data_IF_953839120732
#
_entry.id   IF_953839120732
#
_cell.length_a   1.000
_cell.length_b   1.000
_cell.length_c   1.000
_cell.angle_alpha   90.00
_cell.angle_beta   90.00
_cell.angle_gamma   90.00
#
_symmetry.space_group_name_H-M   'P 1'
#
loop_
_entity.id
_entity.type
_entity.pdbx_description
1 polymer ?
#
# COMPACT_ATOMS: atom_id res chain seq x y z
N UNK A 1 24.02 -21.83 -6.86
CA UNK A 1 23.65 -21.79 -6.22
C UNK A 1 23.42 -21.46 -5.26
N UNK A 2 23.63 -21.62 -4.99
CA UNK A 2 23.40 -21.20 -3.83
C UNK A 2 23.51 -20.88 -2.94
N UNK A 3 23.54 -20.66 -2.96
CA UNK A 3 24.13 -19.61 -1.76
C UNK A 3 23.65 -18.37 -1.78
N UNK A 4 23.54 -17.89 -2.67
CA UNK A 4 23.30 -16.96 -2.89
C UNK A 4 22.08 -16.44 -3.14
N UNK A 5 21.81 -17.40 -3.06
CA UNK A 5 20.87 -17.49 -3.13
C UNK A 5 21.01 -17.32 -1.78
N UNK A 6 21.07 -16.97 -1.40
CA UNK A 6 21.14 -17.05 -0.48
C UNK A 6 19.90 -16.76 0.22
N UNK A 7 19.13 -17.04 0.07
CA UNK A 7 18.71 -17.06 0.63
C UNK A 7 17.76 -16.22 0.32
N UNK A 8 16.49 -15.81 1.26
CA UNK A 8 15.87 -14.68 0.89
C UNK A 8 15.95 -13.50 0.42
N UNK A 9 17.25 -13.38 -0.48
CA UNK A 9 17.48 -12.55 -1.17
C UNK A 9 16.93 -12.89 -2.71
N UNK A 10 16.79 -13.93 -2.76
CA UNK A 10 16.11 -15.07 -3.79
C UNK A 10 14.72 -14.42 -3.81
N UNK A 11 14.05 -14.77 -3.01
CA UNK A 11 12.52 -13.95 -3.07
C UNK A 11 12.77 -12.93 -2.92
N UNK A 12 13.03 -12.13 -2.53
CA UNK A 12 13.49 -10.99 -2.94
C UNK A 12 13.41 -10.13 -4.73
N UNK A 13 14.12 -11.18 -4.94
CA UNK A 13 14.23 -10.89 -6.46
C UNK A 13 13.04 -10.29 -7.26
N UNK A 14 11.80 -10.80 -6.73
CA UNK A 14 10.46 -9.56 -7.40
C UNK A 14 10.15 -8.33 -6.98
N UNK A 15 10.19 -8.32 -5.51
CA UNK A 15 10.02 -7.43 -5.43
C UNK A 15 11.04 -6.40 -5.70
N UNK A 16 12.45 -7.07 -6.02
CA UNK A 16 13.41 -6.35 -6.41
C UNK A 16 13.17 -5.22 -7.38
N UNK A 17 12.53 -5.74 -8.20
CA UNK A 17 13.05 -5.53 -9.44
C UNK A 17 11.64 -3.81 -9.88
N UNK A 18 11.04 -4.07 -8.88
CA UNK A 18 9.99 -2.52 -8.11
C UNK A 18 10.98 -1.78 -7.27
N UNK A 19 11.87 -1.92 -6.77
CA UNK A 19 12.85 -0.78 -5.62
C UNK A 19 13.48 0.11 -6.45
N UNK A 20 13.63 1.17 -5.93
CA UNK A 20 13.92 2.36 -6.31
C UNK A 20 13.25 2.43 -7.57
N UNK A 21 12.44 2.38 -8.24
CA UNK A 21 11.67 2.33 -9.38
C UNK A 21 10.86 3.56 -9.12
N UNK A 22 10.84 4.41 -10.15
CA UNK A 22 9.33 5.76 -9.32
C UNK A 22 7.90 4.35 -9.66
N UNK A 23 7.16 5.01 -8.76
CA UNK A 23 5.67 4.79 -8.64
C UNK A 23 4.90 5.03 -10.38
N UNK A 24 4.29 3.95 -10.99
CA UNK A 24 3.60 4.09 -11.99
C UNK A 24 2.36 5.34 -12.09
N UNK A 25 2.48 5.71 -13.13
CA UNK A 25 1.39 6.79 -13.31
C UNK A 25 0.22 6.29 -13.75
N UNK A 26 -0.58 6.32 -12.90
CA UNK A 26 -2.16 6.27 -12.63
C UNK A 26 -3.23 7.37 -12.24
N UNK A 27 -4.63 7.07 -12.38
CA UNK A 27 -5.11 8.33 -11.90
C UNK A 27 -6.46 6.87 -11.70
N UNK A 28 -6.70 6.91 -10.89
CA UNK A 28 -7.85 5.99 -10.43
C UNK A 28 -9.10 6.62 -9.78
N UNK A 29 -10.46 6.62 -10.05
CA UNK A 29 -11.58 7.20 -9.29
C UNK A 29 -11.53 7.28 -7.68
N UNK A 30 -12.38 7.93 -6.92
CA UNK A 30 -12.72 7.47 -5.82
C UNK A 30 -13.30 6.76 -5.89
N UNK A 31 -13.60 6.10 -4.36
CA UNK A 31 -14.45 4.50 -3.99
C UNK A 31 -15.92 4.88 -4.26
N UNK A 32 -16.39 5.72 -3.67
CA UNK A 32 -17.86 5.89 -3.93
C UNK A 32 -18.36 6.81 -5.53
N UNK A 33 -17.15 6.95 -6.20
CA UNK A 33 -17.81 8.00 -7.42
C UNK A 33 -17.90 9.48 -7.27
N UNK A 34 -17.41 9.92 -5.61
CA UNK A 34 -17.91 11.16 -5.26
C UNK A 34 -16.03 11.67 -4.75
N UNK A 35 -16.00 12.70 -5.00
CA UNK A 35 -15.06 13.68 -4.66
C UNK A 35 -13.89 13.22 -5.67
N UNK A 36 -12.50 13.17 -4.85
CA UNK A 36 -11.27 13.01 -5.12
C UNK A 36 -11.14 11.43 -5.18
N UNK A 37 -10.60 10.73 -6.55
CA UNK A 37 -9.88 9.56 -6.03
C UNK A 37 -8.39 10.08 -5.88
N UNK A 38 -7.43 8.40 -6.57
CA UNK A 38 -5.80 8.63 -6.16
C UNK A 38 -5.23 9.07 -7.44
N UNK A 39 -4.39 9.47 -7.56
CA UNK A 39 -3.56 9.93 -8.57
C UNK A 39 -2.30 10.12 -7.98
N UNK A 40 -1.43 9.32 -8.95
CA UNK A 40 0.39 9.29 -8.52
C UNK A 40 0.70 10.57 -7.87
N UNK A 41 0.09 11.74 -8.62
CA UNK A 41 1.06 13.17 -7.79
C UNK A 41 0.90 13.30 -6.96
N UNK A 42 -0.03 12.61 -5.92
CA UNK A 42 -0.51 13.17 -4.37
C UNK A 42 0.29 12.79 -3.83
N UNK A 43 1.67 11.91 -4.64
CA UNK A 43 2.45 11.08 -3.58
C UNK A 43 3.75 12.16 -3.49
N UNK A 44 4.39 12.94 -4.66
CA UNK A 44 5.30 13.46 -4.00
C UNK A 44 5.51 14.69 -3.11
N UNK A 45 6.82 14.49 -2.84
CA UNK A 45 7.07 15.33 -1.52
C UNK A 45 6.88 14.98 -0.47
N UNK A 46 6.22 14.07 -0.16
CA UNK A 46 6.20 13.14 1.73
C UNK A 46 6.46 11.77 1.28
N UNK A 47 6.76 11.17 1.92
CA UNK A 47 6.75 9.66 2.50
C UNK A 47 5.77 9.12 2.60
N UNK A 48 5.53 8.18 2.12
CA UNK A 48 3.96 7.77 1.94
C UNK A 48 3.50 6.01 2.02
N UNK A 49 2.60 5.76 2.74
CA UNK A 49 2.34 4.25 2.63
C UNK A 49 1.27 3.87 1.24
N UNK A 50 1.58 2.92 0.53
CA UNK A 50 0.39 2.98 -0.49
C UNK A 50 0.05 1.39 -0.30
N UNK A 51 -1.17 1.15 -0.01
CA UNK A 51 -1.77 -0.07 1.00
C UNK A 51 -2.80 -0.52 -0.40
N UNK A 52 -2.38 -1.60 -1.28
CA UNK A 52 -3.77 -2.32 -2.30
C UNK A 52 -4.61 -3.06 -0.86
N UNK A 53 -6.03 -2.83 -0.81
CA UNK A 53 -6.86 -3.45 0.09
C UNK A 53 -8.39 -3.86 -0.89
N UNK A 54 -9.00 -4.57 -0.30
CA UNK A 54 -10.13 -4.80 -0.57
C UNK A 54 -11.48 -5.46 0.43
N UNK A 55 -12.60 -5.20 0.17
CA UNK A 55 -13.35 -5.39 1.60
C UNK A 55 -14.00 -6.93 1.84
N UNK A 56 -13.20 -7.59 0.50
CA UNK A 56 -13.51 -9.11 0.93
C UNK A 56 -12.73 -9.75 1.17
N UNK A 57 -11.62 -9.02 1.57
CA UNK A 57 -10.16 -9.55 1.69
C UNK A 57 -10.21 -9.82 3.30
N UNK A 58 -9.94 -11.16 3.90
CA UNK A 58 -9.81 -11.04 5.18
C UNK A 58 -8.61 -10.52 5.99
N UNK A 59 -7.52 -10.93 5.29
CA UNK A 59 -6.17 -10.65 6.02
C UNK A 59 -6.49 -8.46 5.83
N UNK A 60 -6.65 -8.22 4.96
CA UNK A 60 -7.09 -6.96 5.00
C UNK A 60 -7.95 -6.11 5.89
N UNK A 61 -8.98 -7.23 6.51
CA UNK A 61 -9.64 -6.77 7.72
C UNK A 61 -8.77 -6.83 8.84
N UNK A 62 -7.93 -7.93 9.11
CA UNK A 62 -7.14 -8.18 9.84
C UNK A 62 -6.08 -7.10 10.19
N UNK A 63 -5.26 -6.76 8.88
CA UNK A 63 -4.49 -5.19 9.70
C UNK A 63 -4.87 -3.94 9.85
N UNK A 64 -6.20 -3.79 9.30
CA UNK A 64 -6.72 -2.51 9.38
C UNK A 64 -6.91 -1.72 10.59
N UNK A 65 -6.48 -2.62 11.94
CA UNK A 65 -6.62 -1.65 12.84
C UNK A 65 -4.92 -1.24 12.80
N UNK A 66 -4.00 -1.79 12.21
CA UNK A 66 -2.70 -1.32 12.75
C UNK A 66 -2.41 -0.29 11.34
N UNK A 67 -3.45 0.00 10.03
CA UNK A 67 -3.14 1.10 9.58
C UNK A 67 -3.83 2.15 10.41
N UNK A 68 -5.04 2.11 10.81
CA UNK A 68 -5.32 3.26 11.73
C UNK A 68 -4.37 3.41 12.66
N UNK A 69 -3.99 3.11 13.36
CA UNK A 69 -2.92 3.25 14.43
C UNK A 69 -1.74 4.27 14.20
N UNK A 70 -1.50 3.66 12.68
CA UNK A 70 -0.25 4.30 11.84
C UNK A 70 -0.49 6.23 11.29
N UNK A 71 -2.25 5.67 10.54
CA UNK A 71 -3.11 7.27 10.71
C UNK A 71 -3.12 7.94 11.41
N UNK A 72 -2.87 7.44 12.40
CA UNK A 72 -3.11 8.34 14.05
C UNK A 72 -1.98 9.33 14.56
N UNK A 73 -0.17 8.07 13.90
CA UNK A 73 0.66 8.65 13.96
C UNK A 73 1.09 9.69 13.58
N UNK A 74 0.20 9.80 12.22
CA UNK A 74 0.84 10.96 11.25
C UNK A 74 1.03 10.47 9.86
N UNK A 75 1.43 9.30 9.39
CA UNK A 75 1.89 8.49 8.55
C UNK A 75 0.77 8.61 7.81
N UNK A 76 1.50 9.37 6.37
CA UNK A 76 0.34 9.36 5.14
C UNK A 76 -0.05 7.94 4.67
N UNK A 77 -1.14 7.62 4.58
CA UNK A 77 -1.83 6.24 3.64
C UNK A 77 -2.78 6.22 2.76
N UNK A 78 -2.11 6.11 1.54
CA UNK A 78 -3.01 6.10 0.29
C UNK A 78 -3.53 4.47 0.09
N UNK A 79 -4.81 4.57 -0.32
CA UNK A 79 -5.11 3.23 -0.80
C UNK A 79 -5.69 2.91 -2.39
N UNK A 80 -5.39 1.76 -2.57
CA UNK A 80 -5.72 1.23 -4.22
C UNK A 80 -7.14 -0.17 -3.53
N UNK A 81 -8.16 0.29 -4.19
CA UNK A 81 -9.25 -0.83 -3.64
C UNK A 81 -9.24 -1.52 -4.89
N UNK A 82 -8.94 -2.78 -4.50
CA UNK A 82 -8.45 -3.73 -5.65
C UNK A 82 -10.41 -4.54 -5.76
N UNK A 83 -10.77 -4.11 -7.46
CA UNK A 83 -11.76 -5.47 -7.72
C UNK A 83 -12.83 -5.36 -6.71
N UNK A 84 -13.54 -3.96 -6.19
CA UNK A 84 -14.40 -4.00 -5.14
C UNK A 84 -15.73 -3.35 -5.40
N UNK A 85 -16.70 -3.56 -4.74
CA UNK A 85 -18.19 -3.20 -5.01
C UNK A 85 -18.15 -1.73 -3.98
N UNK A 86 -18.35 -0.48 -4.94
CA UNK A 86 -18.21 0.88 -4.47
C UNK A 86 -18.97 0.71 -2.51
N UNK A 87 -20.30 -0.02 -3.20
CA UNK A 87 -20.99 0.13 -1.60
C UNK A 87 -20.30 -0.89 -0.18
N UNK A 88 -19.86 -1.64 -0.71
CA UNK A 88 -18.87 -2.84 0.34
C UNK A 88 -17.41 -2.14 0.62
N UNK A 89 -16.92 -1.80 -0.07
CA UNK A 89 -15.73 -0.47 0.43
C UNK A 89 -16.05 0.42 1.37
N UNK A 90 -17.06 1.04 0.95
CA UNK A 90 -17.75 2.44 1.50
C UNK A 90 -17.89 1.96 3.51
N UNK A 91 -18.15 0.57 3.06
CA UNK A 91 -19.35 0.14 4.20
C UNK A 91 -17.95 -0.30 5.05
N UNK A 92 -16.93 -1.29 4.66
CA UNK A 92 -16.25 -1.11 5.37
C UNK A 92 -15.39 -0.10 6.31
N UNK A 93 -15.00 0.82 5.34
CA UNK A 93 -14.26 2.07 5.81
C UNK A 93 -15.06 2.83 6.89
N UNK A 94 -16.77 2.69 6.81
CA UNK A 94 -17.26 3.58 7.37
C UNK A 94 -17.54 2.65 8.90
N UNK A 95 -17.62 1.27 8.94
CA UNK A 95 -17.33 0.15 10.05
C UNK A 95 -15.99 0.30 10.84
N UNK A 96 -15.28 0.34 9.95
CA UNK A 96 -13.47 -0.25 10.70
C UNK A 96 -12.52 1.22 10.78
N UNK A 97 -12.90 2.33 9.83
CA UNK A 97 -12.16 3.52 9.87
C UNK A 97 -11.71 4.07 8.94
N UNK A 98 -11.53 4.74 8.30
CA UNK A 98 -10.63 5.52 7.25
C UNK A 98 -9.20 6.26 7.47
N UNK A 99 -8.13 5.36 7.61
CA UNK A 99 -6.80 5.62 7.71
C UNK A 99 -6.64 6.37 6.47
N UNK A 100 -7.29 5.91 5.36
CA UNK A 100 -6.23 6.79 3.81
C UNK A 100 -6.58 8.27 3.63
N UNK A 101 -5.74 9.06 3.32
CA UNK A 101 -5.43 10.46 2.97
C UNK A 101 -6.60 9.78 1.14
N UNK A 102 -6.67 9.73 0.47
CA UNK A 102 -7.11 9.37 -0.73
C UNK A 102 -7.14 7.65 -0.79
N UNK A 103 -8.14 7.35 -1.16
CA UNK A 103 -8.43 5.75 -2.20
C UNK A 103 -8.84 6.09 -3.20
N UNK A 104 -8.26 5.23 -4.38
CA UNK A 104 -9.00 5.00 -5.60
C UNK A 104 -9.73 3.83 -5.90
N UNK A 105 -10.16 3.66 -6.67
CA UNK A 105 -11.05 2.74 -7.59
C UNK A 105 -10.34 1.92 -8.50
N UNK A 106 -9.73 0.52 -8.15
CA UNK A 106 -9.13 -0.12 -9.27
C UNK A 106 -10.14 -1.02 -9.69
N UNK A 107 -10.73 -0.95 -10.21
CA UNK A 107 -12.26 -1.96 -10.23
C UNK A 107 -11.51 -3.00 -11.43
N UNK A 108 -10.85 -2.74 -12.61
CA UNK A 108 -10.12 -3.73 -13.31
C UNK A 108 -9.04 -4.50 -12.87
N UNK A 109 -8.40 -3.81 -11.55
CA UNK A 109 -6.99 -4.54 -11.24
C UNK A 109 -5.82 -3.66 -12.35
N UNK A 110 -5.90 -3.06 -12.91
CA UNK A 110 -5.04 -2.76 -13.99
C UNK A 110 -3.93 -2.20 -12.68
N UNK A 111 -4.19 -1.00 -12.42
CA UNK A 111 -3.14 -0.38 -11.66
C UNK A 111 -2.65 -1.10 -10.82
N UNK A 112 -3.07 -2.02 -9.81
CA UNK A 112 -2.61 -3.11 -9.03
C UNK A 112 -1.77 -4.03 -9.92
N UNK A 113 -1.77 -4.48 -10.64
CA UNK A 113 -0.78 -5.16 -11.79
C UNK A 113 0.33 -4.45 -12.49
N UNK A 114 0.26 -3.36 -12.29
CA UNK A 114 1.14 -2.06 -12.76
C UNK A 114 2.29 -2.42 -11.38
N UNK A 115 1.65 -1.90 -10.25
CA UNK A 115 2.66 -2.10 -9.09
C UNK A 115 3.52 -3.31 -8.85
N UNK A 116 2.39 -4.71 -9.78
CA UNK A 116 3.41 -5.91 -9.24
C UNK A 116 2.60 -6.52 -8.39
N UNK A 117 1.46 -6.15 -8.03
CA UNK A 117 0.84 -7.01 -6.80
C UNK A 117 0.22 -8.38 -7.10
N UNK A 118 0.67 -9.15 -6.50
CA UNK A 118 0.27 -10.75 -6.45
C UNK A 118 -0.58 -11.24 -5.71
N UNK A 119 -0.96 -10.29 -4.68
CA UNK A 119 -1.86 -11.20 -2.80
C UNK A 119 -1.92 -9.65 -2.36
N UNK A 120 -3.37 -10.10 -1.85
CA UNK A 120 -3.68 -9.55 -0.67
C UNK A 120 -4.22 -9.46 0.59
N UNK A 121 -3.39 -8.31 1.45
CA UNK A 121 -3.33 -6.88 0.82
C UNK A 121 -1.34 -7.42 0.90
N UNK A 122 -1.11 -6.21 -0.01
CA UNK A 122 0.00 -5.29 0.00
C UNK A 122 0.12 -4.27 0.22
N UNK A 123 1.14 -3.69 0.50
CA UNK A 123 1.66 -2.22 1.34
C UNK A 123 3.16 -2.03 0.63
N UNK A 124 3.16 -0.35 0.16
CA UNK A 124 4.44 -0.36 -0.68
C UNK A 124 4.80 1.31 0.45
N UNK A 125 6.18 1.27 0.90
CA UNK A 125 6.66 2.36 1.21
C UNK A 125 7.10 3.29 -0.27
N UNK A 126 6.84 4.81 -0.05
CA UNK A 126 6.98 5.15 -1.19
C UNK A 126 7.76 6.40 -0.65
N UNK A 127 9.01 7.27 -1.38
CA UNK A 127 9.86 8.20 -0.84
C UNK A 127 9.48 9.30 -1.20
N UNK A 128 10.44 10.61 -0.38
CA UNK A 128 9.70 11.85 -1.40
C UNK A 128 9.74 12.08 -2.58
N UNK A 129 10.75 11.37 -3.35
CA UNK A 129 10.71 11.30 -4.54
C UNK A 129 10.01 10.33 -5.61
N UNK A 130 9.03 10.10 -5.09
CA UNK A 130 8.02 9.38 -5.33
C UNK A 130 8.60 7.71 -5.78
N UNK A 131 9.74 6.97 -4.91
CA UNK A 131 10.40 6.40 -5.70
C UNK A 131 9.96 4.60 -4.91
N UNK A 132 9.65 3.92 -4.76
CA UNK A 132 9.38 2.49 -4.40
C UNK A 132 10.32 2.13 -3.29
N UNK A 133 10.24 2.25 -1.94
CA UNK A 133 11.77 2.11 -1.36
C UNK A 133 11.20 0.40 -0.56
N UNK A 134 10.44 0.00 0.01
CA UNK A 134 9.86 -1.39 0.59
C UNK A 134 8.29 -1.57 -0.37
N UNK A 135 8.33 -2.75 -0.25
CA UNK A 135 7.18 -3.51 -0.37
C UNK A 135 6.73 -4.64 0.56
N UNK A 136 5.81 -4.79 0.88
CA UNK A 136 5.15 -5.63 2.29
C UNK A 136 4.38 -6.50 1.65
N UNK A 137 4.30 -7.94 1.44
CA UNK A 137 3.26 -8.59 0.92
C UNK A 137 2.61 -9.17 1.69
N UNK A 138 1.34 -9.26 1.72
CA UNK A 138 0.36 -9.95 2.79
C UNK A 138 0.13 -9.16 3.73
N UNK A 139 -0.62 -9.32 5.33
CA UNK A 139 -1.11 -8.23 5.97
C UNK A 139 0.18 -7.78 6.98
N UNK A 140 0.31 -6.28 7.33
CA UNK A 140 1.12 -6.29 8.22
C UNK A 140 0.95 -6.52 10.01
N UNK A 141 1.97 -7.51 10.32
CA UNK A 141 1.76 -7.46 11.57
C UNK A 141 2.27 -6.72 12.78
N UNK A 142 2.06 -6.93 14.23
CA UNK A 142 2.54 -6.32 14.64
C UNK A 142 4.44 -5.64 14.99
N UNK A 143 4.77 -6.88 14.45
CA UNK A 143 6.45 -6.87 14.65
C UNK A 143 6.81 -6.40 13.20
N UNK A 144 6.01 -6.72 12.14
CA UNK A 144 6.13 -5.86 10.99
C UNK A 144 6.43 -4.47 11.58
N UNK A 145 5.51 -3.74 11.92
CA UNK A 145 5.17 -2.62 11.78
C UNK A 145 6.71 -2.26 12.57
N UNK A 146 6.57 -2.40 13.94
CA UNK A 146 7.89 -2.17 14.71
C UNK A 146 9.33 -2.42 13.89
N UNK A 147 9.42 -3.57 13.65
CA UNK A 147 10.96 -3.97 12.94
C UNK A 147 11.11 -3.52 11.20
N UNK A 148 10.29 -3.19 10.41
CA UNK A 148 10.18 -3.14 9.48
C UNK A 148 9.59 -1.87 8.85
N UNK A 149 8.59 -1.42 8.95
CA UNK A 149 7.86 -0.50 8.34
C UNK A 149 7.95 1.18 9.23
N UNK A 150 8.10 1.35 10.49
CA UNK A 150 8.70 2.46 11.02
C UNK A 150 9.70 2.86 11.23
N UNK A 151 10.51 1.60 11.21
CA UNK A 151 12.11 2.11 10.96
C UNK A 151 12.51 2.62 9.74
N UNK A 152 11.56 2.16 8.44
CA UNK A 152 12.39 2.17 7.30
C UNK A 152 11.43 3.66 6.75
N UNK A 153 10.39 4.17 7.24
CA UNK A 153 10.00 5.21 6.95
C UNK A 153 10.77 6.37 8.21
N UNK A 154 11.53 6.22 9.16
CA UNK A 154 12.47 6.90 10.16
C UNK A 154 14.09 7.22 9.21
N UNK A 155 13.93 5.79 8.46
CA UNK A 155 15.21 6.07 7.88
C UNK A 155 15.32 6.74 6.67
N UNK A 156 13.94 7.25 5.70
CA UNK A 156 14.01 7.84 4.53
C UNK A 156 13.87 9.34 5.10
N UNK A 157 13.06 9.27 6.41
CA UNK A 157 13.06 10.54 6.54
C UNK A 157 14.48 11.42 6.42
N UNK A 158 14.87 12.58 5.47
CA UNK A 158 15.95 13.42 5.86
C UNK A 158 16.13 14.11 6.82
#
# INVERSE_FOLDING_TARGET
>A
YLGQLKGGKSIDALPSALMNQPVPEFSLPSIDGKGLGFTNTALKGQIALVNIWASWCPPCRAEHPLLMRLAHKGINIYGINFKDKPSAASAFLKKLGNPYKQNGADRRGRVSIDWGVYGYPETFIVDTNSRIRYRHVGPILEQDLEQIILPTIKALNP
#
